data_IF_100181177792
#
_entry.id   IF_100181177792
#
_cell.length_a   1.000
_cell.length_b   1.000
_cell.length_c   1.000
_cell.angle_alpha   90.00
_cell.angle_beta   90.00
_cell.angle_gamma   90.00
#
_symmetry.space_group_name_H-M   'P 1'
#
loop_
_entity.id
_entity.type
_entity.pdbx_description
1 polymer ?
#
# COMPACT_ATOMS: atom_id res chain seq x y z
N UNK A 1 -3.74 -3.04 11.46
CA UNK A 1 -4.27 -1.82 12.27
C UNK A 1 -3.23 -1.17 13.13
N UNK A 2 -3.86 -1.81 14.59
CA UNK A 2 -2.40 -1.23 15.49
C UNK A 2 -1.48 -1.11 15.30
N UNK A 3 -0.41 -2.28 14.62
CA UNK A 3 0.41 -2.02 14.63
C UNK A 3 0.84 -0.32 13.35
N UNK A 4 0.47 -0.30 12.40
CA UNK A 4 0.56 0.81 11.52
C UNK A 4 0.10 2.28 11.88
N UNK A 5 -0.49 1.99 12.60
CA UNK A 5 -1.36 3.49 13.86
C UNK A 5 0.12 3.85 14.90
N UNK A 6 0.20 3.04 15.59
CA UNK A 6 1.43 3.08 16.48
C UNK A 6 2.95 3.18 15.79
N UNK A 7 2.90 2.88 14.49
CA UNK A 7 3.91 3.30 13.68
C UNK A 7 4.10 5.06 13.05
N UNK A 8 3.08 5.02 12.66
CA UNK A 8 2.73 6.63 12.48
C UNK A 8 3.04 7.55 13.78
N UNK A 9 2.12 7.04 14.94
CA UNK A 9 2.56 7.90 15.97
C UNK A 9 4.63 8.38 16.39
N UNK A 10 5.10 7.05 16.06
CA UNK A 10 6.89 7.38 16.01
C UNK A 10 7.31 7.97 14.60
N UNK A 11 6.53 7.65 13.45
CA UNK A 11 6.89 8.78 12.46
C UNK A 11 6.95 9.99 12.15
N UNK A 12 5.87 10.32 12.88
CA UNK A 12 5.50 11.83 13.14
C UNK A 12 6.65 12.27 14.49
N UNK A 13 6.94 11.88 15.44
CA UNK A 13 8.15 12.19 16.31
C UNK A 13 9.47 12.21 15.35
N UNK A 14 9.95 11.47 14.37
CA UNK A 14 11.02 10.91 13.87
C UNK A 14 10.99 11.99 12.43
N UNK A 15 9.81 12.59 11.64
CA UNK A 15 9.76 13.60 11.11
C UNK A 15 9.86 14.91 11.41
N UNK A 16 9.84 15.10 12.66
CA UNK A 16 10.21 16.36 13.44
C UNK A 16 11.22 16.30 14.00
N UNK A 17 11.99 14.79 14.08
CA UNK A 17 13.29 14.98 14.85
C UNK A 17 14.35 15.25 13.48
N UNK A 18 14.15 14.79 12.19
CA UNK A 18 14.80 14.85 11.10
C UNK A 18 15.19 16.56 10.39
N UNK A 19 13.71 17.21 10.81
CA UNK A 19 13.45 18.84 10.30
C UNK A 19 14.16 19.25 11.34
N UNK A 20 14.27 18.80 12.43
CA UNK A 20 15.25 19.81 13.84
C UNK A 20 16.65 19.40 13.47
N UNK A 21 17.06 18.61 12.87
CA UNK A 21 18.39 18.34 12.61
C UNK A 21 19.30 19.43 12.39
N UNK A 22 20.67 19.39 12.48
CA UNK A 22 21.42 20.25 12.13
C UNK A 22 21.76 20.25 10.97
N UNK A 23 21.60 21.32 9.93
CA UNK A 23 21.76 21.78 8.77
C UNK A 23 22.99 20.64 7.79
N UNK A 24 24.43 20.29 8.48
CA UNK A 24 25.03 18.83 7.98
C UNK A 24 24.44 17.55 7.82
N UNK A 25 23.47 17.54 9.00
CA UNK A 25 23.01 15.83 9.13
C UNK A 25 21.38 16.25 8.21
N UNK A 26 21.00 17.18 7.79
CA UNK A 26 19.55 16.64 7.92
C UNK A 26 18.62 16.51 6.43
N UNK A 27 19.59 16.60 5.35
CA UNK A 27 19.83 15.45 4.28
C UNK A 27 19.96 13.69 4.57
N UNK A 28 20.57 13.44 5.46
CA UNK A 28 21.14 12.02 6.48
C UNK A 28 19.32 11.60 6.58
N UNK A 29 19.20 12.50 7.93
CA UNK A 29 17.93 12.47 8.76
C UNK A 29 16.92 11.96 7.82
N UNK A 30 16.69 13.13 7.00
CA UNK A 30 15.09 12.71 5.78
C UNK A 30 15.22 10.87 5.01
N UNK A 31 16.30 10.89 4.73
CA UNK A 31 16.60 9.47 4.10
C UNK A 31 15.98 8.40 5.19
N UNK A 32 16.64 8.82 6.32
CA UNK A 32 16.16 7.84 7.01
C UNK A 32 14.57 8.08 7.50
N UNK A 33 13.79 9.02 7.38
CA UNK A 33 12.72 8.76 7.49
C UNK A 33 11.88 8.97 6.57
N UNK A 34 12.34 8.72 5.58
CA UNK A 34 11.73 7.90 3.71
C UNK A 34 12.14 6.47 4.27
N UNK A 35 13.37 5.28 4.56
CA UNK A 35 12.81 4.19 5.19
C UNK A 35 12.13 4.31 5.98
N UNK A 36 11.77 4.24 7.15
CA UNK A 36 10.48 4.05 8.31
C UNK A 36 9.08 4.72 7.21
N UNK A 37 9.27 5.36 6.66
CA UNK A 37 7.87 5.45 5.81
C UNK A 37 7.41 4.07 5.13
N UNK A 38 8.61 4.01 4.16
CA UNK A 38 8.09 2.80 3.00
C UNK A 38 7.88 2.02 4.52
N UNK A 39 8.42 1.21 5.02
CA UNK A 39 8.22 0.32 6.26
C UNK A 39 6.89 0.56 6.64
N UNK A 40 6.60 1.33 6.90
CA UNK A 40 4.39 2.06 7.12
C UNK A 40 4.24 1.35 6.16
N UNK A 41 4.49 1.76 4.18
CA UNK A 41 3.57 1.58 3.75
C UNK A 41 3.77 -0.07 3.26
N UNK A 42 4.40 -0.78 3.43
CA UNK A 42 4.48 -2.20 3.36
C UNK A 42 3.75 -2.64 4.49
N UNK A 43 3.70 -2.26 5.30
CA UNK A 43 2.62 -2.75 6.35
C UNK A 43 1.07 -2.90 6.13
N UNK A 44 1.01 -1.30 5.82
CA UNK A 44 -0.57 -1.27 5.34
C UNK A 44 -0.51 -1.64 4.02
N UNK A 45 0.64 -1.84 3.07
CA UNK A 45 -0.38 -3.09 2.09
C UNK A 45 -0.90 -4.33 2.02
N UNK A 46 0.24 -4.96 3.58
CA UNK A 46 0.29 -6.37 3.78
C UNK A 46 -1.52 -6.68 4.00
N UNK A 47 -1.96 -5.68 5.21
CA UNK A 47 -3.39 -5.58 5.49
C UNK A 47 -4.35 -5.04 4.50
N UNK A 48 -4.27 -4.27 3.43
CA UNK A 48 -4.91 -3.75 2.29
C UNK A 48 -4.82 -5.44 0.98
N UNK A 49 -3.77 -6.28 1.24
CA UNK A 49 -4.03 -7.48 0.13
C UNK A 49 -4.46 -8.59 0.98
N UNK A 50 -4.31 -8.45 2.32
CA UNK A 50 -5.32 -9.71 3.08
C UNK A 50 -6.45 -9.55 3.41
N UNK A 51 -6.79 -8.36 3.77
CA UNK A 51 -8.02 -7.78 3.38
C UNK A 51 -8.84 -7.91 2.12
N UNK A 52 -8.59 -7.66 0.85
CA UNK A 52 -8.59 -7.75 -0.49
C UNK A 52 -8.87 -9.32 -0.88
N UNK A 53 -7.92 -9.84 -0.23
CA UNK A 53 -8.24 -11.21 -0.54
C UNK A 53 -9.46 -11.92 -0.18
N UNK A 54 -9.74 -11.71 1.34
CA UNK A 54 -11.31 -11.98 2.33
C UNK A 54 -12.00 -12.06 1.41
N UNK A 55 -12.13 -10.36 0.72
CA UNK A 55 -13.10 -10.07 0.14
C UNK A 55 -13.39 -10.64 -1.68
N UNK A 56 -12.57 -11.40 -1.87
CA UNK A 56 -12.34 -12.07 -3.02
C UNK A 56 -13.03 -13.37 -2.90
N UNK A 57 -12.62 -14.17 -1.38
CA UNK A 57 -13.25 -15.12 -0.83
C UNK A 57 -14.28 -15.59 -1.03
N UNK A 58 -14.82 -14.37 -0.04
CA UNK A 58 -16.67 -13.48 0.03
C UNK A 58 -16.94 -13.68 -1.13
N UNK A 59 -16.58 -13.17 -2.16
CA UNK A 59 -17.62 -12.95 -3.39
C UNK A 59 -17.37 -14.36 -4.19
N UNK A 60 -16.79 -15.04 -4.13
CA UNK A 60 -17.16 -16.45 -4.44
C UNK A 60 -17.63 -17.48 -4.41
N UNK A 61 -18.13 -16.71 -2.51
CA UNK A 61 -19.19 -17.61 -1.79
C UNK A 61 -19.63 -16.62 -0.53
N UNK A 62 -20.94 -16.27 -1.53
CA UNK A 62 -21.50 -15.39 -1.23
C UNK A 62 -22.25 -15.83 0.02
N UNK A 63 -22.42 -16.26 1.19
CA UNK A 63 -22.77 -16.25 2.69
C UNK A 63 -23.44 -15.34 3.20
N UNK A 64 -24.71 -15.61 3.87
CA UNK A 64 -25.44 -14.56 4.77
C UNK A 64 -25.65 -13.03 4.18
N UNK A 65 -25.42 -12.28 4.77
CA UNK A 65 -26.41 -10.91 4.16
C UNK A 65 -25.37 -10.06 3.35
N UNK A 66 -24.47 -10.84 3.03
CA UNK A 66 -22.95 -9.89 2.40
C UNK A 66 -23.86 -9.58 1.10
N UNK A 67 -23.82 -8.52 0.68
CA UNK A 67 -24.21 -7.33 -0.73
C UNK A 67 -22.82 -7.56 -1.48
N UNK A 68 -22.95 -7.88 -2.97
CA UNK A 68 -22.10 -8.33 -4.01
C UNK A 68 -21.68 -6.85 -3.65
N UNK A 69 -22.58 -5.54 -3.93
CA UNK A 69 -22.54 -4.20 -4.45
C UNK A 69 -21.45 -3.93 -3.20
N UNK A 70 -21.89 -4.26 -1.73
CA UNK A 70 -21.09 -3.93 -0.99
C UNK A 70 -19.33 -4.32 -0.88
N UNK A 71 -19.04 -5.35 -0.90
CA UNK A 71 -18.18 -6.33 -1.15
C UNK A 71 -17.54 -5.70 -2.17
N UNK A 72 -17.62 -5.46 -3.41
CA UNK A 72 -16.99 -4.77 -4.74
C UNK A 72 -16.96 -3.44 -4.29
N UNK A 73 -17.49 -2.87 -3.74
CA UNK A 73 -17.59 -1.40 -3.18
C UNK A 73 -16.35 -0.85 -2.24
N UNK A 74 -16.27 -2.11 -1.60
CA UNK A 74 -14.98 -2.24 -0.41
C UNK A 74 -13.60 -2.39 -1.38
N UNK A 75 -13.74 -3.52 -2.04
CA UNK A 75 -12.15 -3.92 -3.25
C UNK A 75 -12.29 -2.59 -3.83
N UNK A 76 -13.03 -1.77 -4.27
CA UNK A 76 -12.09 -0.69 -5.15
C UNK A 76 -12.05 0.36 -4.70
N UNK A 77 -12.17 0.40 -2.75
CA UNK A 77 -12.07 1.83 -2.20
C UNK A 77 -10.38 1.20 -1.62
N UNK A 78 -9.99 -0.25 -0.95
CA UNK A 78 -8.64 -0.70 -1.34
C UNK A 78 -7.86 -0.60 -2.54
N UNK A 79 -8.21 -1.08 -3.55
CA UNK A 79 -7.61 -0.84 -4.38
C UNK A 79 -7.23 0.92 -5.11
N UNK A 80 -7.92 1.62 -4.57
CA UNK A 80 -7.85 3.01 -4.72
C UNK A 80 -6.74 3.55 -4.19
N UNK A 81 -6.34 3.56 -2.62
CA UNK A 81 -5.91 3.36 -1.59
C UNK A 81 -4.46 2.86 -1.80
N UNK A 82 -3.96 1.99 -2.33
CA UNK A 82 -3.17 0.87 -2.75
C UNK A 82 -2.60 1.68 -3.64
N UNK A 83 -3.13 1.94 -4.77
CA UNK A 83 -2.34 2.41 -6.13
C UNK A 83 -1.75 3.80 -5.52
N UNK A 84 -2.56 4.76 -4.36
CA UNK A 84 -1.96 6.15 -3.89
C UNK A 84 -0.40 5.39 -3.51
N UNK A 85 -0.42 4.68 -2.18
CA UNK A 85 0.28 3.89 -1.45
C UNK A 85 1.67 3.41 -2.72
N UNK A 86 1.33 2.80 -3.28
CA UNK A 86 2.15 1.90 -4.11
C UNK A 86 3.37 3.23 -4.92
N UNK A 87 2.29 4.38 -5.58
CA UNK A 87 2.61 5.39 -6.29
C UNK A 87 3.76 6.25 -5.23
N UNK A 88 3.08 6.44 -3.80
CA UNK A 88 4.50 7.42 -2.79
C UNK A 88 5.84 5.99 -2.77
N UNK A 89 5.56 5.26 -2.39
CA UNK A 89 6.56 4.12 -2.40
C UNK A 89 7.69 4.13 -4.26
N UNK A 90 7.00 4.49 -5.20
CA UNK A 90 7.81 4.31 -6.24
C UNK A 90 8.56 5.58 -5.56
N UNK A 91 8.06 6.94 -5.93
CA UNK A 91 8.52 8.04 -5.80
C UNK A 91 9.86 7.80 -4.72
N UNK A 92 10.13 7.01 -3.72
CA UNK A 92 10.92 7.19 -2.46
C UNK A 92 11.89 5.92 -3.01
N UNK A 93 11.43 4.69 -4.10
CA UNK A 93 12.77 4.13 -4.06
C UNK A 93 13.60 4.23 -5.34
N UNK A 94 13.00 5.22 -6.08
CA UNK A 94 13.74 5.68 -7.44
C UNK A 94 14.52 6.99 -6.91
N UNK A 95 14.40 7.15 -5.27
CA UNK A 95 15.45 7.97 -5.17
C UNK A 95 16.28 6.88 -3.73
N UNK A 96 15.92 6.52 -3.22
CA UNK A 96 16.70 5.48 -2.59
C UNK A 96 17.01 4.42 -2.90
N UNK A 97 18.07 3.70 -3.12
CA UNK A 97 18.64 2.40 -3.14
C UNK A 97 18.11 1.51 -2.42
N UNK A 98 18.23 2.03 -1.35
CA UNK A 98 18.07 0.99 0.33
C UNK A 98 17.09 0.34 0.23
N UNK A 99 15.80 0.35 -0.28
CA UNK A 99 14.56 -0.28 -0.25
C UNK A 99 14.39 -1.17 -0.81
N UNK A 100 15.76 -1.64 -1.73
CA UNK A 100 15.03 -2.99 -2.67
C UNK A 100 14.38 -4.11 -1.83
N UNK A 101 14.82 -4.35 -0.83
CA UNK A 101 14.03 -5.94 -0.26
C UNK A 101 12.72 -5.43 0.83
N UNK A 102 11.43 -6.41 0.31
CA UNK A 102 10.30 -5.97 1.19
C UNK A 102 10.87 -7.34 2.14
N UNK A 103 10.13 -6.57 3.73
CA UNK A 103 9.85 -8.11 4.19
C UNK A 103 8.70 -8.76 4.34
N UNK A 104 7.93 -8.89 3.99
CA UNK A 104 6.61 -9.57 3.60
C UNK A 104 6.37 -10.90 2.81
N UNK A 105 7.28 -11.00 1.64
CA UNK A 105 6.78 -11.74 0.32
C UNK A 105 8.06 -12.03 -0.16
N UNK A 106 9.45 -11.81 0.20
CA UNK A 106 10.30 -11.75 -1.11
C UNK A 106 10.25 -11.23 -2.26
N UNK A 107 9.13 -10.01 -2.16
CA UNK A 107 9.34 -8.90 -3.39
C UNK A 107 10.47 -7.74 -3.14
N UNK A 108 10.71 -7.34 -4.02
CA UNK A 108 12.21 -6.50 -4.76
C UNK A 108 11.34 -5.42 -4.76
N UNK A 109 11.39 -4.20 -4.03
CA UNK A 109 10.90 -3.17 -4.17
C UNK A 109 11.64 -2.32 -5.07
N UNK A 110 11.62 -2.46 -5.95
CA UNK A 110 12.41 -1.96 -7.34
C UNK A 110 11.23 -0.87 -8.08
N UNK A 111 11.75 0.39 -8.63
CA UNK A 111 11.03 1.05 -9.40
C UNK A 111 10.05 0.19 -10.42
N UNK A 112 11.03 -0.49 -10.74
CA UNK A 112 9.99 -1.70 -11.98
C UNK A 112 8.76 -2.52 -11.53
N UNK A 113 9.35 -3.04 -9.99
CA UNK A 113 8.04 -3.92 -9.85
C UNK A 113 7.22 -3.47 -9.59
N UNK A 114 7.42 -1.88 -8.65
CA UNK A 114 6.08 -1.14 -8.30
C UNK A 114 5.67 -0.60 -9.06
N UNK A 115 6.11 -0.01 -10.64
CA UNK A 115 5.46 0.47 -11.82
C UNK A 115 4.55 -0.77 -12.33
N UNK A 116 5.13 -2.05 -12.14
CA UNK A 116 3.97 -3.32 -12.03
C UNK A 116 3.11 -3.64 -11.66
N UNK A 117 2.98 -2.84 -10.12
CA UNK A 117 2.04 -3.41 -9.12
C UNK A 117 1.17 -2.08 -9.85
N UNK A 118 1.67 -1.54 -9.65
CA UNK A 118 0.53 0.04 -10.05
C UNK A 118 -0.39 -0.24 -11.54
N UNK A 119 0.21 -0.94 -12.51
CA UNK A 119 -0.77 -1.13 -13.66
C UNK A 119 -1.38 -2.35 -13.26
N UNK A 120 -1.42 -3.33 -12.75
CA UNK A 120 -2.26 -4.39 -11.93
C UNK A 120 -3.73 -3.85 -11.20
N UNK A 121 -2.93 -2.93 -10.62
CA UNK A 121 -4.06 -2.76 -9.60
C UNK A 121 -5.22 -1.55 -10.10
N UNK A 122 -4.83 -0.84 -11.24
CA UNK A 122 -5.28 -0.03 -12.17
C UNK A 122 -6.54 -0.90 -13.13
N UNK A 123 -5.55 -2.01 -13.78
CA UNK A 123 -6.30 -3.15 -14.58
C UNK A 123 -7.72 -3.83 -13.39
N UNK A 124 -7.27 -4.44 -12.51
CA UNK A 124 -7.87 -5.20 -11.63
C UNK A 124 -9.00 -3.96 -11.56
N UNK A 125 -8.82 -2.41 -10.49
CA UNK A 125 -10.21 -1.73 -10.22
C UNK A 125 -11.04 -1.06 -11.57
N UNK A 126 -10.43 -1.08 -12.82
CA UNK A 126 -10.70 -0.59 -13.66
C UNK A 126 -11.65 -1.29 -14.78
N UNK A 127 -11.38 -2.97 -15.15
CA UNK A 127 -11.72 -4.02 -15.70
C UNK A 127 -11.97 -5.53 -14.77
N UNK A 128 -11.36 -5.66 -13.87
CA UNK A 128 -11.68 -7.12 -13.32
C UNK A 128 -12.86 -6.68 -12.88
N UNK A 129 -12.93 -5.58 -11.34
CA UNK A 129 -13.76 -5.81 -10.47
C UNK A 129 -15.00 -5.68 -11.26
N UNK A 130 -15.03 -4.12 -12.12
CA UNK A 130 -16.28 -3.85 -13.25
C UNK A 130 -16.95 -5.31 -13.74
N UNK A 131 -15.81 -6.36 -14.58
CA UNK A 131 -16.65 -7.14 -15.12
C UNK A 131 -17.35 -8.28 -14.25
N UNK A 132 -17.34 -8.32 -13.06
CA UNK A 132 -18.27 -9.01 -12.03
C UNK A 132 -19.17 -8.39 -12.04
N UNK A 133 -19.46 -7.19 -11.76
CA UNK A 133 -20.65 -6.30 -11.83
C UNK A 133 -21.72 -6.93 -13.44
N UNK A 134 -21.17 -6.85 -14.06
CA UNK A 134 -21.61 -7.09 -15.47
C UNK A 134 -22.13 -8.30 -15.25
N UNK A 135 -21.65 -9.51 -15.02
CA UNK A 135 -21.60 -11.36 -14.36
C UNK A 135 -23.11 -11.42 -14.05
N UNK A 136 -23.90 -10.30 -12.86
CA UNK A 136 -24.62 -10.20 -12.13
C UNK A 136 -25.86 -9.77 -12.85
N UNK A 137 -25.97 -9.41 -13.41
CA UNK A 137 -27.00 -8.43 -14.38
C UNK A 137 -27.65 -9.84 -15.89
#
# INVERSE_FOLDING_TARGET
LLSAEEFEKGLRSYRRAALGAPETKREGAIKEVMVAEQIRNMLLSLNAILEFEDLRFRLVHLEGDDSTEEILGRMKEILRDEIERTERSLVIAERDSRLGYECEQDYVYTPYVLREKIRLLKDTLNDQVPSYEKREE
#
